data_IF_408736776025
#
_entry.id   IF_408736776025
#
_cell.length_a   1.000
_cell.length_b   1.000
_cell.length_c   1.000
_cell.angle_alpha   90.00
_cell.angle_beta   90.00
_cell.angle_gamma   90.00
#
_symmetry.space_group_name_H-M   'P 1'
#
loop_
_entity.id
_entity.type
_entity.pdbx_description
1 polymer ?
#
# COMPACT_ATOMS: atom_id res chain seq x y z
N UNK A 1 -42.31 32.93 20.75
CA UNK A 1 -41.51 32.52 21.65
C UNK A 1 -40.99 30.90 21.74
N UNK A 2 -40.11 30.69 21.25
CA UNK A 2 -40.46 29.39 21.00
C UNK A 2 -38.64 29.15 21.46
N UNK A 3 -38.08 28.49 21.74
CA UNK A 3 -36.53 28.04 22.45
C UNK A 3 -36.18 27.07 21.10
N UNK A 4 -35.04 27.61 20.44
CA UNK A 4 -34.02 26.91 19.96
C UNK A 4 -33.37 25.76 20.76
N UNK A 5 -33.63 24.60 19.35
CA UNK A 5 -32.37 23.59 19.42
C UNK A 5 -31.51 23.75 19.51
N UNK A 6 -30.03 23.99 20.04
CA UNK A 6 -28.67 23.91 19.15
C UNK A 6 -28.48 22.62 19.45
N UNK A 7 -27.71 22.38 18.22
CA UNK A 7 -27.19 20.76 17.72
C UNK A 7 -25.64 20.79 18.74
N UNK A 8 -25.84 19.80 19.12
CA UNK A 8 -24.14 19.66 20.09
C UNK A 8 -23.51 19.04 18.59
N UNK A 9 -21.81 19.80 18.46
CA UNK A 9 -21.11 19.37 17.36
C UNK A 9 -20.43 17.97 17.79
N UNK A 10 -19.81 16.74 17.44
CA UNK A 10 -19.23 15.80 17.70
C UNK A 10 -18.20 15.97 18.17
N UNK A 11 -17.55 14.87 19.39
CA UNK A 11 -16.53 15.37 19.81
C UNK A 11 -15.26 14.80 18.68
N UNK A 12 -14.26 15.40 18.44
CA UNK A 12 -12.87 15.58 18.02
C UNK A 12 -12.58 13.85 18.29
N UNK A 13 -12.19 13.19 17.33
CA UNK A 13 -11.49 12.01 17.72
C UNK A 13 -10.21 11.68 17.48
N UNK A 14 -9.45 11.30 18.99
CA UNK A 14 -8.06 10.80 19.18
C UNK A 14 -7.36 10.15 18.12
N UNK A 15 -6.58 10.61 17.33
CA UNK A 15 -6.56 9.15 16.77
C UNK A 15 -4.81 9.42 17.34
N UNK A 16 -4.28 8.22 17.83
CA UNK A 16 -2.80 7.70 18.46
C UNK A 16 -2.20 7.66 17.17
N UNK A 17 -1.28 8.22 16.86
CA UNK A 17 -0.37 7.50 16.12
C UNK A 17 0.75 7.05 16.57
N UNK A 18 0.74 4.99 16.26
CA UNK A 18 1.91 4.79 17.17
C UNK A 18 2.82 4.27 15.89
N UNK A 19 4.00 5.27 16.48
CA UNK A 19 5.01 5.27 15.38
C UNK A 19 5.94 4.26 15.76
N UNK A 20 5.85 3.31 15.09
CA UNK A 20 7.28 2.21 15.20
C UNK A 20 7.98 2.22 14.33
N UNK A 21 9.30 3.24 15.07
CA UNK A 21 9.86 3.61 14.25
C UNK A 21 11.08 2.16 13.56
N UNK A 22 10.88 1.23 12.47
CA UNK A 22 12.07 0.48 12.43
C UNK A 22 12.74 0.52 11.28
N UNK A 23 13.64 1.42 11.24
CA UNK A 23 14.58 1.58 10.18
C UNK A 23 15.02 0.63 9.31
N UNK A 24 13.93 0.72 7.90
CA UNK A 24 14.85 0.08 6.83
C UNK A 24 14.92 1.48 5.35
N UNK A 25 15.39 1.67 4.48
CA UNK A 25 15.13 2.63 3.64
C UNK A 25 14.19 2.04 2.71
N UNK A 26 12.86 1.97 2.61
CA UNK A 26 12.38 2.19 1.25
C UNK A 26 12.68 3.06 0.38
N UNK A 27 13.17 2.33 -0.94
CA UNK A 27 14.06 3.41 -2.02
C UNK A 27 12.58 4.34 -2.49
N UNK A 28 13.11 5.75 -2.71
CA UNK A 28 11.74 6.76 -2.98
C UNK A 28 12.14 6.72 -4.49
N UNK A 29 10.84 6.11 -4.93
CA UNK A 29 10.50 6.49 -6.26
C UNK A 29 10.93 7.49 -6.83
N UNK A 30 12.28 7.69 -7.70
CA UNK A 30 12.49 8.94 -8.42
C UNK A 30 11.77 8.99 -9.54
N UNK A 31 10.41 9.95 -8.89
CA UNK A 31 9.84 11.00 -9.79
C UNK A 31 10.43 11.74 -10.36
N UNK A 32 10.78 11.20 -11.67
CA UNK A 32 11.86 12.75 -13.22
C UNK A 32 10.51 13.99 -12.91
N UNK A 33 11.79 14.74 -12.41
CA UNK A 33 11.12 16.24 -12.62
C UNK A 33 11.55 16.84 -13.34
N UNK A 34 10.04 16.63 -14.75
CA UNK A 34 9.88 17.36 -15.98
C UNK A 34 9.90 19.04 -15.63
N UNK A 35 11.18 19.28 -15.45
CA UNK A 35 11.36 21.03 -15.58
C UNK A 35 10.68 21.80 -17.00
N UNK A 36 9.16 22.25 -16.78
CA UNK A 36 8.79 22.89 -17.61
C UNK A 36 9.24 24.34 -17.19
N UNK A 37 9.45 25.45 -17.84
CA UNK A 37 9.58 26.22 -17.68
C UNK A 37 7.93 27.24 -17.78
N UNK A 38 7.05 27.18 -16.16
CA UNK A 38 5.98 27.71 -16.03
C UNK A 38 5.83 27.47 -15.06
N UNK A 39 5.72 28.68 -14.07
CA UNK A 39 5.20 28.25 -12.40
C UNK A 39 3.83 28.07 -12.20
N UNK A 40 2.87 26.77 -13.02
CA UNK A 40 1.96 26.11 -12.73
C UNK A 40 2.40 24.87 -11.57
N UNK A 41 2.03 25.60 -10.20
CA UNK A 41 1.89 24.34 -9.02
C UNK A 41 0.85 23.68 -9.66
N UNK A 42 0.82 22.80 -10.09
CA UNK A 42 -0.40 21.38 -10.21
C UNK A 42 -0.12 20.41 -8.84
N UNK A 43 -1.52 20.67 -7.94
CA UNK A 43 -1.73 19.78 -7.06
C UNK A 43 -2.31 18.64 -7.63
N UNK A 44 -1.26 17.51 -7.70
CA UNK A 44 -1.79 16.45 -8.23
C UNK A 44 -2.62 15.46 -6.60
N UNK A 45 -3.73 15.45 -6.63
CA UNK A 45 -4.48 14.95 -5.57
C UNK A 45 -4.72 13.16 -6.50
N UNK A 46 -3.71 13.18 -5.80
CA UNK A 46 -3.90 11.05 -6.12
C UNK A 46 -4.84 10.66 -5.00
N UNK A 47 -6.45 10.72 -5.34
CA UNK A 47 -7.20 10.02 -4.44
C UNK A 47 -7.22 8.81 -4.40
N UNK A 48 -5.91 8.69 -3.39
CA UNK A 48 -5.73 6.71 -3.24
C UNK A 48 -7.03 6.45 -2.36
N UNK A 49 -7.04 5.10 -3.18
CA UNK A 49 -8.89 4.89 -2.92
C UNK A 49 -8.56 3.69 -1.00
N UNK A 50 -8.85 4.51 -0.73
CA UNK A 50 -8.62 3.27 0.98
C UNK A 50 -10.10 2.98 1.35
N UNK A 51 -10.06 1.63 2.11
CA UNK A 51 -10.92 0.50 2.06
C UNK A 51 -10.46 0.46 3.69
N UNK A 52 -11.59 1.03 4.24
CA UNK A 52 -11.95 0.49 5.77
C UNK A 52 -12.72 -0.54 6.19
N UNK A 53 -11.58 -1.51 6.93
CA UNK A 53 -12.42 -2.80 7.28
C UNK A 53 -13.18 -2.81 8.98
N UNK A 54 -13.93 -3.04 9.63
CA UNK A 54 -14.26 -2.75 10.90
C UNK A 54 -14.44 -4.52 11.64
N UNK A 55 -13.77 -4.42 12.45
CA UNK A 55 -13.96 -6.02 13.64
C UNK A 55 -15.68 -6.07 13.24
N UNK A 56 -15.75 -7.76 13.69
CA UNK A 56 -16.67 -8.16 13.84
C UNK A 56 -16.67 -8.31 15.79
N UNK A 57 -17.60 -9.62 16.09
CA UNK A 57 -17.86 -9.57 17.60
C UNK A 57 -16.18 -9.92 18.23
N UNK A 58 -15.72 -11.00 17.29
CA UNK A 58 -14.21 -11.27 17.65
C UNK A 58 -13.39 -10.36 16.69
N UNK A 59 -12.64 -9.71 17.23
CA UNK A 59 -11.57 -9.19 16.61
C UNK A 59 -10.45 -9.78 16.27
N UNK A 60 -10.18 -11.07 16.74
CA UNK A 60 -8.69 -11.44 17.25
C UNK A 60 -7.85 -11.91 15.48
N UNK A 61 -9.00 -12.19 14.73
CA UNK A 61 -8.52 -12.80 13.49
C UNK A 61 -8.17 -11.39 12.12
N UNK A 62 -9.27 -10.58 12.66
CA UNK A 62 -8.20 -9.12 12.30
C UNK A 62 -7.17 -8.33 13.01
N UNK A 63 -6.96 -8.68 13.61
CA UNK A 63 -5.78 -8.00 14.33
C UNK A 63 -4.48 -8.95 13.86
N UNK A 64 -4.55 -10.30 14.13
CA UNK A 64 -3.93 -11.50 13.08
C UNK A 64 -3.43 -11.03 11.70
N UNK A 65 -4.55 -10.58 11.17
CA UNK A 65 -4.37 -10.37 10.00
C UNK A 65 -3.57 -9.40 9.27
N UNK A 66 -3.88 -7.75 10.29
CA UNK A 66 -3.55 -6.25 10.35
C UNK A 66 -1.69 -6.57 10.44
N UNK A 67 -1.81 -7.74 11.90
CA UNK A 67 -0.36 -7.70 11.98
C UNK A 67 0.41 -8.22 11.37
N UNK A 68 -0.11 -8.87 10.49
CA UNK A 68 1.26 -9.92 9.10
C UNK A 68 1.19 -8.88 8.29
N UNK A 69 0.22 -7.97 7.75
CA UNK A 69 0.07 -6.90 6.81
C UNK A 69 1.25 -6.00 6.95
N UNK A 70 0.97 -5.51 8.81
CA UNK A 70 2.35 -4.47 9.16
C UNK A 70 3.74 -5.14 9.00
N UNK A 71 3.66 -6.37 9.21
CA UNK A 71 5.20 -6.59 9.86
C UNK A 71 6.15 -6.75 8.36
N UNK A 72 5.66 -6.45 7.45
CA UNK A 72 5.39 -6.41 5.75
C UNK A 72 5.97 -7.59 5.25
N UNK A 73 4.88 -8.32 5.14
CA UNK A 73 5.08 -9.77 4.34
C UNK A 73 4.94 -9.55 3.14
N UNK A 74 5.45 -9.13 2.68
CA UNK A 74 5.71 -8.48 1.15
C UNK A 74 5.41 -7.50 0.55
N UNK A 75 6.24 -7.08 -1.04
CA UNK A 75 5.20 -6.29 -1.77
C UNK A 75 3.59 -6.95 -2.49
N UNK A 76 3.78 -8.16 -1.81
CA UNK A 76 2.45 -8.73 -2.55
C UNK A 76 0.72 -8.98 -1.45
N UNK A 77 0.89 -8.06 -0.89
CA UNK A 77 -0.03 -7.90 -0.13
C UNK A 77 -0.74 -6.44 0.63
N UNK A 78 -1.90 -6.94 0.69
CA UNK A 78 -2.76 -4.73 0.77
C UNK A 78 -1.83 -4.55 1.78
N UNK A 79 -1.40 -3.35 1.65
CA UNK A 79 -0.79 -2.56 2.59
C UNK A 79 -1.35 -2.10 4.07
N UNK A 80 -1.34 -1.91 5.43
CA UNK A 80 -2.33 -1.53 6.21
C UNK A 80 -1.40 -0.20 6.32
N UNK A 81 -2.67 1.04 6.46
CA UNK A 81 -1.94 2.19 6.35
C UNK A 81 -2.47 3.03 8.01
N UNK A 82 -3.07 2.01 8.36
CA UNK A 82 -3.96 2.94 9.56
C UNK A 82 -4.72 1.75 10.82
N UNK A 83 -4.67 1.78 12.05
CA UNK A 83 -5.25 0.28 12.67
C UNK A 83 -5.26 1.15 14.26
N UNK A 84 -6.90 1.37 14.24
CA UNK A 84 -7.57 2.13 15.45
C UNK A 84 -9.30 1.86 15.58
N UNK A 85 -9.48 2.65 16.45
CA UNK A 85 -11.01 2.16 17.25
C UNK A 85 -11.86 3.39 16.66
N UNK A 86 -12.90 2.79 16.19
CA UNK A 86 -13.84 4.04 16.15
C UNK A 86 -14.62 4.56 17.16
N UNK A 87 -15.73 5.49 17.67
CA UNK A 87 -15.94 5.90 18.80
C UNK A 87 -16.86 5.03 19.32
N UNK A 88 -17.45 3.61 18.67
CA UNK A 88 -17.68 2.32 19.90
C UNK A 88 -17.32 1.77 20.28
N UNK A 89 -15.88 1.83 20.07
CA UNK A 89 -14.49 1.16 20.75
C UNK A 89 -14.31 -0.35 19.46
N UNK A 90 -14.93 -0.23 18.22
CA UNK A 90 -14.61 -1.44 17.54
C UNK A 90 -13.24 -0.97 17.03
N UNK A 91 -12.51 -1.91 16.65
CA UNK A 91 -11.40 -2.25 16.02
C UNK A 91 -11.43 -1.45 14.31
N UNK A 92 -11.10 -1.07 13.58
CA UNK A 92 -10.99 -0.79 12.75
C UNK A 92 -9.31 -0.95 11.89
N UNK A 93 -9.44 -1.02 11.02
CA UNK A 93 -8.12 -1.18 9.87
C UNK A 93 -8.43 -0.18 8.42
N UNK A 94 -7.74 0.26 8.24
CA UNK A 94 -7.85 1.20 7.22
C UNK A 94 -6.48 0.94 6.10
N UNK A 95 -6.74 0.20 5.11
CA UNK A 95 -5.72 -0.23 3.84
C UNK A 95 -5.94 0.24 2.57
N UNK A 96 -4.90 0.58 2.13
CA UNK A 96 -4.72 1.09 0.64
C UNK A 96 -4.98 0.03 -0.27
N UNK A 97 -6.04 1.03 -0.95
CA UNK A 97 -6.37 -0.37 -2.12
C UNK A 97 -5.95 -0.35 -3.22
N UNK A 98 -5.24 -1.51 -2.95
CA UNK A 98 -3.96 -2.09 -4.41
C UNK A 98 -4.67 -1.52 -5.78
N UNK A 99 -4.03 0.16 -6.32
CA UNK A 99 -4.44 -0.27 -7.79
C UNK A 99 -3.70 -0.92 -8.78
N UNK A 100 -4.38 -1.87 -9.48
CA UNK A 100 -4.27 -2.85 -10.07
C UNK A 100 -5.33 -3.63 -11.42
N UNK A 101 -4.49 -4.15 -12.42
CA UNK A 101 -5.76 -4.98 -12.98
C UNK A 101 -5.74 -6.34 -13.00
N UNK A 102 -7.07 -7.18 -13.02
CA UNK A 102 -7.09 -8.59 -12.41
C UNK A 102 -6.23 -9.48 -13.25
N UNK A 103 -5.67 -10.58 -12.60
CA UNK A 103 -4.41 -11.31 -12.90
C UNK A 103 -4.95 -11.99 -14.42
N UNK A 104 -6.53 -11.89 -14.63
CA UNK A 104 -7.06 -12.67 -15.84
C UNK A 104 -7.06 -11.82 -16.44
N UNK A 105 -7.84 -10.29 -16.56
CA UNK A 105 -7.42 -8.97 -17.13
C UNK A 105 -6.02 -9.04 -17.64
N UNK A 106 -5.17 -8.94 -16.84
CA UNK A 106 -3.70 -8.94 -17.43
C UNK A 106 -3.03 -9.83 -18.13
N UNK A 107 -3.35 -11.08 -17.61
CA UNK A 107 -3.27 -12.32 -18.80
C UNK A 107 -3.55 -12.22 -20.28
N UNK A 108 -5.11 -11.19 -20.24
CA UNK A 108 -6.11 -11.29 -21.58
C UNK A 108 -4.95 -9.97 -22.08
N UNK A 109 -4.30 -9.07 -21.65
CA UNK A 109 -3.48 -7.76 -22.28
C UNK A 109 -2.10 -8.80 -22.52
N UNK A 110 -1.52 -9.87 -22.12
CA UNK A 110 -0.35 -10.35 -22.14
C UNK A 110 -0.55 -10.99 -23.29
N UNK A 111 -1.57 -12.02 -23.03
CA UNK A 111 -1.89 -12.74 -24.60
C UNK A 111 -0.88 -14.43 -23.79
N UNK A 112 0.24 -14.72 -24.41
CA UNK A 112 1.29 -15.91 -24.37
C UNK A 112 2.34 -15.43 -23.40
N UNK A 113 2.43 -15.44 -22.04
CA UNK A 113 3.63 -14.91 -21.50
C UNK A 113 4.90 -15.94 -21.65
N UNK A 114 6.47 -15.80 -21.55
CA UNK A 114 7.14 -16.20 -21.88
C UNK A 114 7.22 -17.28 -20.55
N UNK A 115 8.10 -18.28 -20.59
CA UNK A 115 8.12 -18.75 -19.00
C UNK A 115 8.64 -18.03 -18.23
N UNK A 116 9.80 -16.90 -18.83
CA UNK A 116 10.35 -16.12 -17.31
C UNK A 116 9.69 -15.03 -16.93
N UNK A 117 8.64 -14.74 -17.99
CA UNK A 117 7.27 -13.91 -17.06
C UNK A 117 6.44 -14.86 -16.21
N UNK A 118 5.76 -15.71 -16.69
CA UNK A 118 4.87 -16.67 -16.08
C UNK A 118 5.82 -16.71 -14.99
N UNK A 119 7.22 -17.40 -14.51
CA UNK A 119 7.65 -17.30 -13.42
C UNK A 119 7.74 -15.96 -12.43
N UNK A 120 7.53 -14.55 -13.10
CA UNK A 120 7.45 -13.59 -12.18
C UNK A 120 6.11 -13.77 -11.92
N UNK A 121 5.60 -13.84 -12.45
CA UNK A 121 3.83 -13.68 -11.54
C UNK A 121 3.56 -14.60 -10.73
N UNK A 122 3.80 -15.85 -11.25
CA UNK A 122 3.98 -16.97 -9.96
C UNK A 122 4.67 -17.11 -9.05
N UNK A 123 5.64 -17.13 -8.89
CA UNK A 123 6.64 -16.67 -7.75
C UNK A 123 6.14 -16.26 -6.48
N UNK A 124 5.31 -15.29 -6.38
CA UNK A 124 5.32 -14.04 -5.13
C UNK A 124 3.48 -14.83 -4.91
N UNK A 125 2.62 -15.79 -5.95
CA UNK A 125 1.76 -16.28 -4.99
C UNK A 125 1.74 -17.50 -4.66
N UNK A 126 2.99 -18.60 -4.95
CA UNK A 126 3.63 -19.81 -4.73
C UNK A 126 4.03 -19.57 -2.96
N UNK A 127 4.65 -18.32 -2.79
CA UNK A 127 5.72 -18.27 -1.65
C UNK A 127 4.58 -17.52 -0.67
N UNK A 128 3.40 -16.95 -1.15
CA UNK A 128 2.38 -16.24 -0.07
C UNK A 128 1.44 -17.96 0.01
N UNK A 129 1.64 -19.16 -0.82
CA UNK A 129 0.55 -20.03 -0.36
C UNK A 129 1.25 -20.73 0.42
N UNK A 130 2.93 -21.14 0.49
CA UNK A 130 3.73 -21.83 1.36
C UNK A 130 3.47 -20.88 2.93
N UNK A 131 3.89 -20.09 2.39
CA UNK A 131 3.58 -19.08 4.05
C UNK A 131 1.99 -19.45 4.58
N UNK A 132 1.46 -18.91 4.47
CA UNK A 132 -0.26 -19.43 4.56
C UNK A 132 -0.33 -21.29 5.06
N UNK A 133 0.27 -22.30 4.41
CA UNK A 133 0.20 -23.47 4.42
C UNK A 133 0.77 -23.97 5.73
N UNK A 134 2.19 -23.11 5.82
CA UNK A 134 2.85 -23.25 7.01
C UNK A 134 2.66 -22.14 7.90
N UNK A 135 1.44 -21.64 8.55
CA UNK A 135 0.77 -21.11 9.14
C UNK A 135 1.74 -19.56 9.53
N UNK A 136 2.63 -19.32 8.35
CA UNK A 136 3.26 -18.03 9.23
C UNK A 136 2.40 -16.53 8.66
N UNK A 137 1.42 -16.85 7.84
CA UNK A 137 0.79 -15.54 7.11
C UNK A 137 -0.70 -16.35 7.16
N UNK A 138 -1.85 -14.94 7.73
CA UNK A 138 -3.01 -15.20 7.78
C UNK A 138 -3.62 -14.68 6.94
N UNK A 139 -4.12 -15.37 5.81
CA UNK A 139 -5.30 -14.61 4.02
C UNK A 139 -6.11 -14.97 4.79
N UNK A 140 -7.12 -14.07 4.62
CA UNK A 140 -8.57 -13.93 4.24
C UNK A 140 -9.20 -14.34 3.43
N UNK A 141 -10.44 -13.64 3.22
CA UNK A 141 -11.18 -14.22 2.56
C UNK A 141 -10.97 -13.92 1.22
N UNK A 142 -10.12 -14.98 0.07
CA UNK A 142 -10.25 -14.14 -1.47
C UNK A 142 -10.68 -14.65 -2.72
N UNK A 143 -11.25 -14.37 -3.36
CA UNK A 143 -11.33 -15.30 -4.54
C UNK A 143 -10.21 -15.40 -5.93
N UNK A 144 -10.02 -15.80 -6.75
CA UNK A 144 -8.94 -15.67 -8.20
C UNK A 144 -8.70 -14.05 -9.02
N UNK A 145 -10.18 -13.60 -8.24
CA UNK A 145 -10.82 -12.27 -9.26
C UNK A 145 -10.08 -11.06 -8.28
N UNK A 146 -9.39 -11.42 -6.61
CA UNK A 146 -9.16 -10.72 -5.64
C UNK A 146 -7.58 -10.57 -6.07
N UNK A 147 -6.75 -11.09 -6.60
CA UNK A 147 -5.44 -11.67 -7.58
C UNK A 147 -5.13 -10.46 -8.33
N UNK A 148 -4.69 -9.29 -8.31
CA UNK A 148 -4.33 -7.94 -9.31
C UNK A 148 -2.54 -8.13 -9.54
N UNK A 149 -2.66 -7.60 -10.62
CA UNK A 149 -1.34 -6.77 -10.99
C UNK A 149 -0.95 -5.40 -11.34
N UNK A 150 -0.39 -5.12 -10.18
CA UNK A 150 -0.36 -3.66 -10.29
C UNK A 150 0.69 -2.93 -11.33
N UNK A 151 0.48 -1.78 -11.39
CA UNK A 151 1.04 -1.11 -12.40
C UNK A 151 3.13 -0.79 -12.26
N UNK A 152 3.21 -1.53 -11.63
CA UNK A 152 4.57 -2.24 -11.47
C UNK A 152 5.00 -3.40 -11.85
N UNK A 153 3.63 -4.11 -12.47
CA UNK A 153 3.80 -5.40 -12.97
C UNK A 153 3.93 -6.62 -11.63
N UNK A 154 3.92 -5.88 -10.23
CA UNK A 154 3.58 -7.01 -9.35
C UNK A 154 2.51 -7.29 -9.22
N UNK A 155 2.35 -8.83 -8.27
CA UNK A 155 1.28 -9.48 -8.46
C UNK A 155 0.80 -9.06 -6.77
N UNK A 156 -0.53 -9.00 -6.72
CA UNK A 156 -1.20 -8.18 -5.17
C UNK A 156 -1.84 -8.94 -4.71
N UNK A 157 -2.47 -9.70 -4.01
CA UNK A 157 -3.79 -10.28 -3.32
C UNK A 157 -4.19 -9.19 -2.42
N UNK A 158 -5.52 -9.02 -2.72
CA UNK A 158 -6.08 -8.18 -2.70
C UNK A 158 -7.49 -8.93 -1.64
N UNK A 159 -7.18 -9.72 -0.69
CA UNK A 159 -8.27 -10.47 0.48
C UNK A 159 -8.84 -9.17 1.42
N UNK A 160 -10.26 -10.38 2.06
CA UNK A 160 -10.70 -9.39 2.74
C UNK A 160 -10.25 -10.44 4.04
N UNK A 161 -10.47 -9.40 5.26
CA UNK A 161 -9.71 -9.80 6.55
C UNK A 161 -10.58 -10.14 7.06
N UNK A 162 -10.55 -11.78 7.61
CA UNK A 162 -11.17 -12.73 8.34
C UNK A 162 -11.94 -12.02 9.56
N UNK A 163 -13.09 -12.29 9.63
CA UNK A 163 -13.89 -11.52 10.97
C UNK A 163 -14.18 -9.99 10.74
N UNK A 164 -14.07 -9.80 9.91
CA UNK A 164 -14.46 -8.09 9.34
C UNK A 164 -16.11 -8.33 9.15
N UNK A 165 -16.34 -7.19 9.53
CA UNK A 165 -18.09 -6.84 9.08
C UNK A 165 -18.26 -6.25 8.04
N UNK A 166 -18.56 -6.90 7.03
CA UNK A 166 -18.59 -6.76 5.55
C UNK A 166 -20.14 -5.86 5.32
N UNK A 167 -20.22 -4.89 4.66
CA UNK A 167 -21.34 -4.61 4.15
C UNK A 167 -21.69 -5.51 2.81
N UNK A 168 -20.99 -6.41 1.92
CA UNK A 168 -21.12 -7.25 0.82
C UNK A 168 -20.81 -8.75 1.40
N UNK A 169 -22.03 -9.38 0.73
CA UNK A 169 -22.12 -11.03 1.24
C UNK A 169 -20.31 -11.59 0.93
N UNK A 170 -20.24 -12.57 1.77
CA UNK A 170 -19.23 -13.43 1.18
C UNK A 170 -19.91 -14.54 1.03
N UNK A 171 -19.16 -14.58 -0.61
CA UNK A 171 -19.75 -15.92 -1.56
C UNK A 171 -19.41 -17.17 -0.43
N UNK A 172 -20.50 -18.16 -0.72
CA UNK A 172 -20.61 -19.34 0.12
C UNK A 172 -19.49 -20.40 -0.09
N UNK A 173 -18.38 -20.18 -0.29
CA UNK A 173 -17.51 -21.09 -0.23
C UNK A 173 -16.31 -20.85 0.06
N UNK A 174 -15.51 -21.21 1.06
CA UNK A 174 -14.28 -21.22 1.91
C UNK A 174 -13.71 -22.19 1.31
N UNK A 175 -13.19 -21.85 -0.03
CA UNK A 175 -11.98 -22.57 -0.39
C UNK A 175 -10.39 -21.88 -0.05
N UNK A 176 -9.50 -22.95 0.96
CA UNK A 176 -8.26 -22.27 1.62
C UNK A 176 -7.21 -21.76 0.82
N UNK A 177 -7.38 -20.23 1.16
CA UNK A 177 -6.20 -19.48 0.69
C UNK A 177 -5.00 -19.89 -0.18
N UNK A 178 -4.27 -20.54 0.28
CA UNK A 178 -3.51 -21.32 -0.49
C UNK A 178 -3.72 -22.14 -1.80
N UNK A 179 -4.80 -22.80 -1.90
CA UNK A 179 -5.59 -23.35 -3.06
C UNK A 179 -6.09 -22.24 -4.14
N UNK A 180 -6.76 -20.65 -3.84
CA UNK A 180 -6.94 -19.67 -5.09
C UNK A 180 -5.46 -19.46 -5.32
N UNK A 181 -4.47 -19.01 -4.58
CA UNK A 181 -3.12 -18.95 -4.82
C UNK A 181 -2.29 -19.62 -6.07
N UNK A 182 -2.77 -20.81 -5.42
CA UNK A 182 -2.36 -21.98 -6.71
C UNK A 182 -3.22 -21.91 -7.87
N UNK A 183 -4.66 -21.65 -7.61
CA UNK A 183 -5.29 -21.36 -8.81
C UNK A 183 -4.72 -20.27 -9.72
N UNK A 184 -4.44 -19.10 -9.08
CA UNK A 184 -3.97 -18.20 -10.05
C UNK A 184 -2.50 -18.58 -10.15
N UNK A 185 -1.51 -19.24 -9.75
CA UNK A 185 -0.64 -19.55 -10.50
C UNK A 185 -0.43 -20.96 -11.68
N UNK A 186 -2.13 -21.55 -12.01
CA UNK A 186 -2.66 -22.11 -12.42
C UNK A 186 -2.40 -21.46 -13.62
N UNK A 187 -3.83 -20.22 -13.88
CA UNK A 187 -3.96 -19.44 -14.97
C UNK A 187 -3.02 -18.90 -15.32
N UNK A 188 -2.06 -18.89 -14.76
CA UNK A 188 -0.96 -17.96 -15.55
C UNK A 188 0.25 -19.01 -16.15
N UNK A 189 0.52 -20.31 -15.97
CA UNK A 189 1.03 -21.19 -16.45
C UNK A 189 -0.21 -21.64 -17.81
N UNK A 190 -1.02 -21.62 -17.79
CA UNK A 190 -2.32 -22.35 -18.87
C UNK A 190 -1.93 -20.90 -20.27
N UNK A 191 -1.58 -20.05 -19.83
CA UNK A 191 -0.90 -19.16 -20.90
C UNK A 191 -0.01 -19.47 -21.54
N UNK A 192 1.04 -19.64 -21.28
CA UNK A 192 2.74 -20.05 -21.50
C UNK A 192 2.00 -20.99 -22.80
N UNK A 193 3.00 -20.81 -23.84
CA UNK A 193 2.77 -21.73 -25.29
C UNK A 193 2.83 -23.21 -24.80
N UNK A 194 2.00 -23.55 -25.26
CA UNK A 194 1.85 -25.46 -24.95
C UNK A 194 3.01 -26.58 -25.25
N UNK A 195 3.44 -25.60 -26.82
CA UNK A 195 5.00 -26.56 -26.96
C UNK A 195 6.57 -26.53 -25.92
N UNK A 196 6.29 -24.98 -25.11
CA UNK A 196 7.12 -25.09 -24.15
C UNK A 196 7.28 -26.16 -23.36
N UNK A 197 8.32 -26.97 -23.32
CA UNK A 197 8.47 -28.02 -22.15
C UNK A 197 8.86 -28.01 -20.64
N UNK A 198 8.84 -26.26 -20.55
CA UNK A 198 8.63 -26.22 -19.23
C UNK A 198 7.05 -26.26 -18.74
N UNK A 199 6.13 -25.72 -19.70
CA UNK A 199 4.71 -26.04 -19.13
C UNK A 199 3.85 -27.09 -18.45
N UNK A 200 4.86 -28.37 -18.95
CA UNK A 200 4.16 -29.60 -19.13
C UNK A 200 4.59 -30.09 -17.89
N UNK A 201 6.10 -29.63 -17.34
CA UNK A 201 6.57 -30.10 -16.11
C UNK A 201 5.84 -29.41 -15.39
N UNK A 202 5.01 -27.64 -15.02
CA UNK A 202 5.08 -27.32 -14.31
C UNK A 202 2.84 -27.34 -13.69
N UNK A 203 2.58 -28.26 -15.22
CA UNK A 203 0.81 -28.10 -14.79
C UNK A 203 1.19 -30.02 -14.02
N UNK A 204 2.21 -31.00 -14.07
CA UNK A 204 2.19 -32.28 -13.39
C UNK A 204 2.53 -31.79 -11.82
N UNK A 205 3.55 -30.59 -11.71
CA UNK A 205 3.39 -30.32 -10.43
C UNK A 205 2.77 -29.62 -9.43
N UNK A 206 2.01 -28.51 -10.33
CA UNK A 206 0.67 -28.11 -10.39
C UNK A 206 -0.72 -29.15 -9.58
N UNK A 207 -1.11 -29.70 -10.51
CA UNK A 207 -1.38 -30.68 -10.18
C UNK A 207 -1.33 -31.57 -8.93
N UNK A 208 0.14 -31.80 -9.09
CA UNK A 208 0.20 -32.56 -7.80
C UNK A 208 0.39 -31.74 -6.31
N UNK A 209 0.87 -30.34 -6.47
CA UNK A 209 0.79 -29.74 -5.54
C UNK A 209 -1.06 -29.36 -5.21
N UNK A 210 -2.35 -28.68 -6.10
CA UNK A 210 -3.51 -28.74 -5.64
C UNK A 210 -4.22 -29.62 -4.73
N UNK A 211 -3.62 -31.33 -4.74
CA UNK A 211 -4.12 -32.55 -4.37
C UNK A 211 -3.45 -32.95 -3.27
N UNK A 212 -2.42 -31.93 -3.35
CA UNK A 212 -0.92 -32.66 -2.29
C UNK A 212 -0.58 -31.86 -0.90
N UNK A 213 0.10 -32.32 -0.51
CA UNK A 213 0.58 -31.72 0.83
C UNK A 213 1.24 -30.49 1.02
N UNK A 214 2.22 -29.73 1.83
CA UNK A 214 2.69 -28.42 1.83
C UNK A 214 4.19 -28.87 1.41
N UNK A 215 4.99 -30.03 1.77
CA UNK A 215 5.99 -30.83 0.27
C UNK A 215 5.64 -30.71 -1.26
N UNK A 216 4.60 -31.14 -1.14
CA UNK A 216 4.61 -30.82 -3.11
C UNK A 216 4.28 -29.51 -3.56
N UNK A 217 3.70 -28.24 -2.64
CA UNK A 217 3.76 -26.86 -2.61
C UNK A 217 5.07 -26.37 -2.88
N UNK A 218 5.94 -26.71 -1.90
CA UNK A 218 7.46 -26.47 -2.21
C UNK A 218 8.46 -26.58 -3.50
N UNK A 219 7.86 -28.15 -3.73
CA UNK A 219 8.71 -28.51 -4.98
C UNK A 219 8.24 -28.42 -6.07
N UNK A 220 7.11 -27.33 -5.93
CA UNK A 220 6.60 -26.87 -7.20
C UNK A 220 7.06 -25.61 -7.20
N UNK A 221 7.29 -24.79 -5.83
CA UNK A 221 7.80 -23.28 -6.04
C UNK A 221 9.28 -23.89 -6.42
N UNK A 222 10.38 -24.59 -6.19
CA UNK A 222 11.71 -24.72 -6.66
C UNK A 222 11.52 -25.21 -8.03
N UNK A 223 10.49 -26.01 -8.37
CA UNK A 223 10.60 -26.16 -9.66
C UNK A 223 10.41 -25.23 -10.58
N UNK A 224 9.16 -24.40 -10.33
CA UNK A 224 9.09 -23.08 -11.06
C UNK A 224 10.24 -21.86 -11.13
N UNK A 225 10.78 -21.84 -9.97
CA UNK A 225 12.36 -21.08 -10.00
C UNK A 225 12.97 -21.37 -10.85
N UNK A 226 13.14 -22.73 -10.67
CA UNK A 226 14.33 -23.79 -11.74
C UNK A 226 14.11 -23.30 -13.37
N UNK A 227 13.22 -22.97 -14.01
CA UNK A 227 12.37 -23.14 -15.05
C UNK A 227 13.30 -22.20 -15.69
N UNK A 228 13.20 -20.91 -15.46
CA UNK A 228 13.40 -19.91 -16.37
C UNK A 228 13.98 -18.74 -15.04
N UNK A 229 15.02 -18.02 -15.43
CA UNK A 229 15.09 -16.78 -14.85
C UNK A 229 13.99 -15.29 -14.91
N UNK A 230 13.66 -15.20 -13.72
CA UNK A 230 12.20 -14.03 -13.68
C UNK A 230 13.00 -13.10 -14.38
N UNK A 231 11.79 -12.47 -15.18
CA UNK A 231 11.48 -11.34 -16.26
C UNK A 231 10.40 -10.60 -15.56
N UNK A 232 11.00 -8.98 -15.37
CA UNK A 232 9.83 -8.07 -14.81
C UNK A 232 9.36 -7.93 -16.26
N UNK A 233 7.94 -7.69 -15.79
CA UNK A 233 6.42 -7.47 -17.16
C UNK A 233 7.09 -6.01 -16.50
N UNK A 234 6.88 -5.30 -17.95
CA UNK A 234 6.74 -3.83 -18.12
C UNK A 234 5.71 -3.41 -18.92
N UNK A 235 4.88 -3.10 -18.27
CA UNK A 235 3.08 -3.26 -19.12
C UNK A 235 2.96 -1.43 -18.94
N UNK A 236 2.44 -0.35 -19.77
CA UNK A 236 1.43 0.60 -19.93
C UNK A 236 0.14 0.16 -18.91
N UNK A 237 0.71 1.24 -18.01
CA UNK A 237 -0.98 1.51 -17.20
C UNK A 237 -1.90 2.14 -17.84
N UNK A 238 -3.10 1.52 -17.48
CA UNK A 238 -4.49 2.20 -17.76
C UNK A 238 -4.29 3.40 -17.96
N UNK A 239 -4.55 4.64 -18.41
CA UNK A 239 -4.51 6.33 -18.76
C UNK A 239 -5.52 5.71 -17.41
N UNK A 240 -4.67 6.96 -15.78
CA UNK A 240 -5.11 7.35 -15.18
C UNK A 240 -6.04 8.22 -15.05
N UNK A 241 -7.45 8.68 -14.79
CA UNK A 241 -8.32 9.85 -14.59
C UNK A 241 -7.71 10.94 -13.84
N UNK A 242 -6.49 11.57 -14.09
CA UNK A 242 -5.99 12.75 -13.46
C UNK A 242 -6.84 13.87 -13.58
N UNK A 243 -7.94 14.43 -13.31
CA UNK A 243 -8.64 15.31 -12.80
C UNK A 243 -7.69 16.51 -12.69
N UNK A 244 -7.10 17.00 -13.24
CA UNK A 244 -6.45 18.14 -13.68
C UNK A 244 -7.69 19.49 -13.09
N UNK A 245 -7.60 19.27 -11.44
CA UNK A 245 -8.58 20.68 -11.26
C UNK A 245 -7.55 22.33 -11.04
N UNK A 246 -8.26 23.04 -12.06
CA UNK A 246 -7.61 24.25 -11.97
C UNK A 246 -7.60 25.07 -10.25
N UNK A 247 -6.50 25.33 -9.79
CA UNK A 247 -6.90 26.20 -8.16
C UNK A 247 -8.04 27.03 -8.35
N UNK A 248 -8.98 26.85 -7.25
CA UNK A 248 -9.99 27.41 -6.83
C UNK A 248 -9.54 28.96 -6.85
N UNK A 249 -9.83 29.98 -7.51
CA UNK A 249 -9.10 31.27 -7.26
C UNK A 249 -9.80 31.82 -6.20
N UNK A 250 -8.74 31.83 -4.92
CA UNK A 250 -8.86 32.37 -3.93
C UNK A 250 -9.50 33.71 -4.14
N UNK A 251 -10.79 34.08 -4.33
CA UNK A 251 -10.83 35.44 -3.81
C UNK A 251 -10.19 36.07 -2.99
N UNK A 252 -9.33 37.05 -3.36
CA UNK A 252 -8.70 38.06 -2.28
C UNK A 252 -10.07 38.89 -0.90
N UNK A 253 -10.32 38.28 -0.24
CA UNK A 253 -10.51 39.74 1.18
C UNK A 253 -9.54 39.46 1.81
N UNK A 254 -9.26 40.92 2.03
CA UNK A 254 -7.98 41.07 2.80
C UNK A 254 -7.93 40.65 4.34
N UNK A 255 -6.95 39.36 4.44
CA UNK A 255 -6.82 38.29 5.74
C UNK A 255 -5.36 38.45 5.74
N UNK A 256 -5.26 38.74 6.69
CA UNK A 256 -3.31 39.28 7.14
C UNK A 256 -3.16 37.55 7.34
N UNK A 257 -3.88 36.95 7.98
CA UNK A 257 -4.04 35.73 7.89
C UNK A 257 -3.65 34.82 7.00
N UNK A 258 -4.13 35.13 5.44
CA UNK A 258 -3.94 34.08 3.89
C UNK A 258 -2.43 35.05 4.07
N UNK A 259 -1.97 35.99 4.56
CA UNK A 259 -0.72 36.72 3.94
C UNK A 259 0.64 35.93 4.82
N UNK A 260 0.07 35.44 5.94
CA UNK A 260 0.66 35.13 7.07
C UNK A 260 0.70 33.14 6.71
N UNK A 261 0.02 33.09 6.21
CA UNK A 261 0.00 31.79 5.99
C UNK A 261 0.87 31.25 4.31
N UNK A 262 0.66 32.41 3.22
CA UNK A 262 1.32 32.44 2.30
C UNK A 262 2.76 32.50 2.81
N UNK A 263 2.80 33.30 3.63
CA UNK A 263 4.82 33.45 4.00
C UNK A 263 5.09 32.53 4.38
N UNK A 264 4.64 32.19 5.64
CA UNK A 264 5.02 30.42 6.01
C UNK A 264 4.94 29.26 4.82
N UNK A 265 3.92 29.37 4.18
CA UNK A 265 4.04 28.30 3.29
C UNK A 265 5.85 28.64 2.06
N UNK A 266 5.72 29.86 1.56
CA UNK A 266 6.86 30.46 1.05
C UNK A 266 8.32 30.09 1.68
N UNK A 267 8.57 30.15 2.79
CA UNK A 267 9.30 29.65 3.50
C UNK A 267 9.49 28.58 4.22
N UNK A 268 8.14 27.65 3.96
CA UNK A 268 8.47 26.04 4.03
C UNK A 268 8.96 25.77 2.87
N UNK A 269 8.34 25.81 1.77
CA UNK A 269 8.58 25.39 0.17
C UNK A 269 9.84 26.16 -0.29
N UNK A 270 10.31 27.31 -0.17
CA UNK A 270 11.17 27.72 -0.34
C UNK A 270 13.16 27.84 0.20
N UNK A 271 12.60 27.57 1.43
CA UNK A 271 13.94 27.88 2.59
C UNK A 271 13.97 28.92 2.56
N UNK A 272 14.45 29.44 4.04
CA UNK A 272 15.07 30.42 4.96
C UNK A 272 16.57 30.77 4.04
N UNK A 273 16.15 32.14 3.40
CA UNK A 273 16.87 32.99 2.79
C UNK A 273 18.16 33.45 3.95
N UNK A 274 19.46 33.26 4.03
CA UNK A 274 20.50 33.43 4.46
C UNK A 274 21.19 34.62 3.78
N UNK A 275 21.19 34.29 2.47
CA UNK A 275 22.24 35.25 1.60
C UNK A 275 21.69 34.97 0.29
N UNK A 276 21.72 35.66 -0.73
CA UNK A 276 21.38 35.72 -2.30
C UNK A 276 21.62 34.37 -2.83
N UNK A 277 22.48 33.78 -1.88
CA UNK A 277 22.58 32.54 -2.67
C UNK A 277 22.91 31.08 -2.11
N UNK A 278 22.42 31.67 -0.75
CA UNK A 278 22.44 30.18 0.26
C UNK A 278 21.13 30.35 1.05
N UNK A 279 20.54 28.68 0.65
CA UNK A 279 19.27 29.15 1.17
C UNK A 279 19.41 27.87 2.11
N UNK A 280 18.51 27.91 3.38
CA UNK A 280 18.89 26.59 4.00
C UNK A 280 17.31 26.14 4.58
N UNK A 281 17.45 24.78 4.58
CA UNK A 281 16.15 23.84 4.97
C UNK A 281 15.67 23.91 6.11
N UNK A 282 14.30 23.86 6.44
CA UNK A 282 13.58 24.57 7.38
C UNK A 282 14.13 23.49 8.20
N UNK A 283 14.02 22.04 8.17
CA UNK A 283 14.88 21.19 8.90
C UNK A 283 15.91 21.75 9.51
N UNK A 284 16.89 22.08 9.17
CA UNK A 284 18.43 23.29 9.41
C UNK A 284 17.94 24.10 10.37
N UNK A 285 17.26 25.14 9.93
CA UNK A 285 16.67 25.72 11.04
C UNK A 285 16.35 25.59 12.26
N UNK A 286 15.00 24.81 12.54
CA UNK A 286 14.70 23.86 13.16
C UNK A 286 15.64 23.34 14.23
N UNK A 287 16.21 22.55 13.85
CA UNK A 287 17.64 22.25 14.85
C UNK A 287 18.47 23.26 15.18
N UNK A 288 18.67 24.05 14.81
CA UNK A 288 19.34 24.96 15.19
C UNK A 288 19.03 25.81 16.30
N UNK A 289 17.76 26.02 16.09
CA UNK A 289 17.11 26.69 17.01
C UNK A 289 16.78 26.31 18.28
N UNK A 290 16.35 24.25 18.12
CA UNK A 290 16.11 23.94 19.40
C UNK A 290 18.17 23.89 19.88
N UNK A 291 19.34 23.84 19.46
CA UNK A 291 20.41 23.57 19.82
C UNK A 291 20.34 24.85 20.48
N UNK A 292 19.99 26.02 19.84
CA UNK A 292 20.22 27.67 20.65
C UNK A 292 19.52 27.76 21.73
N UNK A 293 18.26 27.24 21.71
CA UNK A 293 17.23 27.37 23.05
C UNK A 293 18.24 26.11 24.65
N UNK A 294 18.66 25.38 24.18
CA UNK A 294 19.11 23.96 24.87
C UNK A 294 20.36 24.65 25.36
N UNK A 295 21.48 25.26 24.39
CA UNK A 295 22.58 26.35 24.60
C UNK A 295 22.14 27.44 26.12
N UNK A 296 21.04 28.33 25.55
CA UNK A 296 20.80 29.44 26.51
C UNK A 296 20.26 28.86 27.79
N UNK A 297 18.99 27.64 27.81
CA UNK A 297 18.77 27.00 29.26
C UNK A 297 20.19 26.41 29.56
N UNK A 298 21.41 26.32 29.19
CA UNK A 298 22.19 25.57 29.65
C UNK A 298 22.97 26.43 30.16
N UNK A 299 23.50 27.63 30.03
CA UNK A 299 23.95 28.63 30.40
C UNK A 299 23.02 29.11 31.09
N UNK A 300 22.04 29.93 31.75
CA UNK A 300 21.20 30.43 32.55
C UNK A 300 21.43 29.47 34.00
N UNK A 301 21.54 28.19 33.67
CA UNK A 301 21.30 26.68 34.80
C UNK A 301 23.05 27.22 35.12
N UNK A 302 24.38 26.99 34.34
CA UNK A 302 25.34 27.33 34.79
C UNK A 302 25.87 28.19 35.38
N UNK A 303 25.06 29.58 35.50
CA UNK A 303 25.69 30.99 36.14
C UNK A 303 24.09 31.22 37.53
N UNK A 304 23.59 30.58 37.44
CA UNK A 304 23.08 30.58 38.65
C UNK A 304 22.83 29.18 39.82
N UNK A 305 24.36 28.80 39.65
CA UNK A 305 24.94 27.91 40.72
C UNK A 305 26.17 28.53 41.52
#
# INVERSE_FOLDING_TARGET
MGPGYGLATPPETVTLRLWANTGRPQDCAHGQEARLPSDTLVTVQNTSDHRRWSAGPDETALLAWAADRAAGAGPHLVPVLDVGRDPVGTLVVDVLRPTGTTLSDALDRIGSPTPGVAVTLSVPLLELACAERDGALLVGCATVDDLLVDDSGAVVLHDRPPGASTPDPVPPTSIPASRVLLLGARMVWERVDPRDEARAQIDALLSAALDGSGGDLRRLLAGVGSVAAPRPVRWDPPADDFAFTARPSVQNDDDLAARLLSAARSLVERGIPLTPHRRLSVRQAMVGAVLAVGIAAAVTFSVGR
#
